data_IF_337542788380
#
_entry.id   IF_337542788380
#
_cell.length_a   1.000
_cell.length_b   1.000
_cell.length_c   1.000
_cell.angle_alpha   90.00
_cell.angle_beta   90.00
_cell.angle_gamma   90.00
#
_symmetry.space_group_name_H-M   'P 1'
#
loop_
_entity.id
_entity.type
_entity.pdbx_description
1 polymer ?
#
# COMPACT_ATOMS: atom_id res chain seq x y z
N UNK A 1 16.53 4.46 -13.86
CA UNK A 1 15.31 4.44 -12.78
C UNK A 1 13.66 4.73 -13.64
N UNK A 2 12.81 4.03 -13.72
CA UNK A 2 11.61 4.06 -14.04
C UNK A 2 10.66 4.69 -13.22
N UNK A 3 10.78 5.14 -11.89
CA UNK A 3 10.05 6.02 -11.21
C UNK A 3 11.42 6.86 -10.21
N UNK A 4 10.91 7.73 -9.32
CA UNK A 4 11.58 8.78 -8.96
C UNK A 4 10.89 9.20 -7.51
N UNK A 5 11.30 9.19 -6.18
CA UNK A 5 10.97 9.22 -4.82
C UNK A 5 10.36 11.23 -5.33
N UNK A 6 9.61 11.45 -5.75
CA UNK A 6 8.97 12.53 -5.60
C UNK A 6 8.70 13.71 -4.21
N UNK A 7 8.15 12.54 -3.66
CA UNK A 7 7.22 13.43 -2.11
C UNK A 7 7.22 12.59 -1.02
N UNK A 8 7.47 13.04 0.12
CA UNK A 8 6.79 12.20 0.95
C UNK A 8 5.58 13.10 2.15
N UNK A 9 4.92 12.46 2.32
CA UNK A 9 4.04 12.80 3.26
C UNK A 9 3.78 11.87 4.61
N UNK A 10 3.56 13.02 5.69
CA UNK A 10 2.90 12.59 7.01
C UNK A 10 2.77 13.70 8.08
N UNK A 11 1.70 13.36 8.67
CA UNK A 11 1.17 14.00 9.98
C UNK A 11 1.58 14.50 10.80
N UNK A 12 2.73 13.39 10.69
CA UNK A 12 3.98 13.69 12.04
C UNK A 12 4.76 14.69 11.82
N UNK A 13 5.05 15.59 12.54
CA UNK A 13 6.08 16.59 11.79
C UNK A 13 7.51 16.22 11.84
N UNK A 14 7.75 15.32 13.26
CA UNK A 14 9.17 14.85 13.42
C UNK A 14 9.37 13.56 12.57
N UNK A 15 8.35 12.69 12.65
CA UNK A 15 8.47 11.44 11.51
C UNK A 15 8.81 12.23 9.78
N UNK A 16 8.58 12.57 9.48
CA UNK A 16 8.52 13.53 8.34
C UNK A 16 9.43 14.22 8.15
N UNK A 17 10.73 15.06 9.16
CA UNK A 17 11.24 15.52 9.08
C UNK A 17 12.62 14.80 9.00
N UNK A 18 12.39 13.23 9.52
CA UNK A 18 13.31 12.05 9.99
C UNK A 18 13.15 11.52 8.54
N UNK A 19 12.24 10.92 8.07
CA UNK A 19 12.35 10.32 6.35
C UNK A 19 12.71 10.97 5.47
N UNK A 20 12.00 13.10 5.53
CA UNK A 20 13.47 13.69 4.89
C UNK A 20 14.54 13.98 5.14
N UNK A 21 14.86 13.74 5.67
CA UNK A 21 16.71 13.74 5.84
C UNK A 21 16.98 12.43 5.36
N UNK A 22 16.47 11.07 5.47
CA UNK A 22 17.22 9.99 5.21
C UNK A 22 17.35 9.75 3.52
N UNK A 23 15.75 9.70 2.86
CA UNK A 23 15.41 9.96 1.73
C UNK A 23 15.41 10.93 0.54
N UNK A 24 15.96 12.38 1.43
CA UNK A 24 15.94 13.42 0.24
C UNK A 24 15.23 13.26 -0.84
N UNK A 25 13.75 13.23 -0.45
CA UNK A 25 12.78 13.77 -1.50
C UNK A 25 12.62 14.99 -1.80
N UNK A 26 12.08 15.38 -3.23
CA UNK A 26 12.38 16.48 -4.20
C UNK A 26 11.38 17.63 -3.10
N UNK A 27 10.05 17.01 -2.43
CA UNK A 27 9.02 17.60 -1.45
C UNK A 27 8.57 16.94 -0.16
N UNK A 28 8.27 17.82 0.54
CA UNK A 28 7.87 16.93 1.87
C UNK A 28 6.24 17.99 1.88
N UNK A 29 5.14 16.98 2.20
CA UNK A 29 4.01 17.51 2.65
C UNK A 29 3.22 17.40 3.87
N UNK A 30 2.61 18.04 4.98
CA UNK A 30 1.96 17.73 6.56
C UNK A 30 0.86 17.22 6.12
N UNK A 31 -0.07 17.92 5.03
CA UNK A 31 -1.39 17.44 4.93
C UNK A 31 -1.04 16.96 3.21
N UNK A 32 -2.53 15.35 3.18
CA UNK A 32 -2.36 14.79 2.24
C UNK A 32 -3.14 15.66 0.94
N UNK A 33 -4.45 16.55 1.20
CA UNK A 33 -4.99 16.49 -0.18
C UNK A 33 -4.08 17.78 -0.40
N UNK A 34 -3.24 18.79 -0.17
CA UNK A 34 -2.22 19.55 -0.37
C UNK A 34 -1.09 18.73 -1.51
N UNK A 35 -0.68 17.61 -0.84
CA UNK A 35 0.37 16.46 -1.69
C UNK A 35 -0.37 16.19 -2.98
N UNK A 36 -2.01 15.91 -2.64
CA UNK A 36 -2.77 15.78 -4.09
C UNK A 36 -3.11 16.48 -5.05
N UNK A 37 -3.25 17.68 -4.45
CA UNK A 37 -3.21 19.04 -5.45
C UNK A 37 -2.13 19.07 -6.44
N UNK A 38 -0.53 18.68 -6.23
CA UNK A 38 0.51 19.05 -6.82
C UNK A 38 0.33 18.06 -8.40
N UNK A 39 -0.04 18.57 -9.77
CA UNK A 39 0.06 18.22 -10.54
C UNK A 39 0.99 17.58 -11.34
N UNK A 40 2.39 17.45 -10.65
CA UNK A 40 3.57 16.54 -10.63
C UNK A 40 3.77 15.27 -10.20
N UNK A 41 2.88 14.81 -9.16
CA UNK A 41 2.74 14.08 -8.40
C UNK A 41 1.83 12.71 -9.51
N UNK A 42 2.52 11.97 -10.16
CA UNK A 42 1.77 10.83 -10.52
C UNK A 42 0.99 9.70 -10.14
N UNK A 43 1.56 9.49 -8.97
CA UNK A 43 1.62 7.86 -8.49
C UNK A 43 1.58 8.16 -7.05
N UNK A 44 1.12 7.48 -5.63
CA UNK A 44 0.84 7.54 -4.42
C UNK A 44 1.33 6.22 -3.95
N UNK A 45 1.97 5.90 -2.74
CA UNK A 45 2.27 5.08 -1.84
C UNK A 45 1.66 5.34 -0.90
N UNK A 46 0.49 4.60 -0.28
CA UNK A 46 -0.37 4.33 0.96
C UNK A 46 0.50 3.47 1.86
N UNK A 47 0.88 3.38 2.27
CA UNK A 47 1.20 2.71 3.51
C UNK A 47 1.05 3.20 4.85
N UNK A 48 0.49 3.66 5.29
CA UNK A 48 -0.60 4.43 7.05
C UNK A 48 -1.21 2.73 7.49
N UNK A 49 -1.82 2.96 8.39
CA UNK A 49 -2.21 2.38 9.22
C UNK A 49 -3.74 1.75 7.97
N UNK A 50 -3.88 0.88 8.24
CA UNK A 50 -5.28 -0.37 7.59
C UNK A 50 -6.62 0.41 7.60
N UNK A 51 -7.06 1.29 8.46
CA UNK A 51 -8.27 1.58 8.50
C UNK A 51 -8.11 2.87 7.79
N UNK A 52 -7.00 3.42 7.08
CA UNK A 52 -7.18 4.67 6.35
C UNK A 52 -6.57 4.23 4.85
N UNK A 53 -6.25 3.04 4.87
CA UNK A 53 -5.92 2.62 3.47
C UNK A 53 -6.99 2.75 2.33
N UNK A 54 -7.95 2.52 2.28
CA UNK A 54 -9.19 2.70 1.40
C UNK A 54 -9.50 4.03 1.34
N UNK A 55 -9.48 4.86 2.25
CA UNK A 55 -10.50 6.40 2.30
C UNK A 55 -9.27 7.33 1.53
N UNK A 56 -7.77 7.10 1.62
CA UNK A 56 -6.44 7.44 1.36
C UNK A 56 -6.75 7.42 -0.04
N UNK A 57 -6.94 5.99 -0.71
CA UNK A 57 -7.19 5.54 -2.02
C UNK A 57 -7.69 5.81 -2.66
N UNK A 58 -8.75 6.18 -1.73
CA UNK A 58 -10.05 6.74 -3.01
C UNK A 58 -9.88 8.46 -3.30
N UNK A 59 -9.41 9.20 -2.04
CA UNK A 59 -8.88 10.31 -2.90
C UNK A 59 -8.07 10.59 -3.53
N UNK A 60 -6.64 9.62 -3.48
CA UNK A 60 -5.78 9.77 -4.63
C UNK A 60 -6.30 9.36 -5.73
N UNK A 61 -7.27 8.57 -5.85
CA UNK A 61 -7.49 7.99 -7.47
C UNK A 61 -8.73 9.06 -7.79
N UNK A 62 -9.68 9.60 -6.76
CA UNK A 62 -10.44 10.71 -7.63
C UNK A 62 -9.72 12.30 -7.73
N UNK A 63 -8.41 12.73 -7.33
CA UNK A 63 -7.44 13.42 -7.56
C UNK A 63 -6.46 13.38 -8.72
N UNK A 64 -6.89 11.82 -9.45
CA UNK A 64 -5.95 11.42 -10.47
C UNK A 64 -5.06 11.06 -10.72
N UNK A 65 -4.46 10.18 -9.50
CA UNK A 65 -3.15 9.52 -9.34
C UNK A 65 -3.38 7.90 -8.89
N UNK A 66 -2.27 7.58 -9.66
CA UNK A 66 -2.35 6.04 -9.38
C UNK A 66 -1.86 5.50 -7.82
N UNK A 67 -2.39 4.20 -7.36
CA UNK A 67 -2.25 3.91 -6.21
C UNK A 67 -1.46 2.43 -6.00
N UNK A 68 -0.17 2.67 -5.32
CA UNK A 68 0.21 1.61 -4.47
C UNK A 68 -0.82 1.09 -3.22
N UNK A 69 -1.57 0.53 -3.15
CA UNK A 69 -2.04 0.09 -1.35
C UNK A 69 -1.67 -0.52 -0.71
N UNK A 70 -0.92 -0.82 0.86
CA UNK A 70 -0.01 -1.77 1.61
C UNK A 70 -1.53 -2.51 1.69
N UNK A 71 -0.94 -3.45 2.03
CA UNK A 71 -1.42 -4.90 2.97
C UNK A 71 -2.05 -5.01 4.12
N UNK A 72 -3.34 -5.06 4.82
CA UNK A 72 -4.65 -5.52 4.30
C UNK A 72 -5.03 -4.46 2.97
N UNK A 73 -5.62 -4.80 2.44
CA UNK A 73 -6.30 -3.51 1.51
C UNK A 73 -7.55 -2.43 1.62
N UNK A 74 -8.45 -3.13 3.18
CA UNK A 74 -9.32 -2.41 4.02
C UNK A 74 -9.38 -3.23 5.13
N UNK A 75 -10.16 -2.66 6.06
CA UNK A 75 -10.81 -3.81 7.39
C UNK A 75 -12.08 -4.02 6.94
N UNK A 76 -12.70 -3.89 5.80
CA UNK A 76 -14.18 -4.90 5.47
C UNK A 76 -13.95 -4.57 4.28
N UNK A 77 -15.16 -5.99 4.25
CA UNK A 77 -15.35 -6.46 2.38
C UNK A 77 -15.92 -5.28 1.30
N UNK A 78 -17.09 -4.28 2.01
CA UNK A 78 -17.74 -3.58 1.73
C UNK A 78 -16.81 -2.34 1.57
N UNK A 79 -15.67 -1.85 2.53
CA UNK A 79 -14.55 -1.09 2.02
C UNK A 79 -13.97 -1.30 0.40
N UNK A 80 -13.65 -2.25 0.62
CA UNK A 80 -13.04 -2.96 -0.83
C UNK A 80 -13.93 -2.88 -2.13
N UNK A 81 -15.35 -2.85 -1.94
CA UNK A 81 -15.81 -2.83 -2.84
C UNK A 81 -16.04 -1.25 -3.39
N UNK A 82 -16.24 -0.93 -1.86
CA UNK A 82 -16.28 1.23 -2.60
C UNK A 82 -14.95 2.00 -3.18
N UNK A 83 -13.83 0.72 -3.03
CA UNK A 83 -12.49 1.08 -3.02
C UNK A 83 -12.53 0.91 -5.04
N UNK A 84 -13.11 -0.52 -5.43
CA UNK A 84 -13.38 -0.81 -6.33
C UNK A 84 -13.92 -0.14 -7.42
N UNK A 85 -15.00 0.19 -7.08
CA UNK A 85 -15.90 1.12 -7.65
C UNK A 85 -15.14 2.63 -7.77
N UNK A 86 -14.40 3.23 -7.01
CA UNK A 86 -13.32 4.28 -7.40
C UNK A 86 -12.63 4.39 -8.82
N UNK A 87 -11.67 2.95 -8.26
CA UNK A 87 -10.87 2.70 -9.58
C UNK A 87 -11.29 2.35 -10.75
N UNK A 88 -12.57 2.23 -10.80
CA UNK A 88 -13.59 2.13 -12.25
C UNK A 88 -14.09 3.37 -12.74
N UNK A 89 -14.17 4.48 -11.67
CA UNK A 89 -14.31 5.95 -11.94
C UNK A 89 -13.24 6.96 -12.09
N UNK A 90 -12.28 6.50 -11.56
CA UNK A 90 -10.95 7.19 -11.57
C UNK A 90 -10.31 6.92 -13.32
N UNK A 91 -10.30 6.01 -13.79
CA UNK A 91 -9.64 5.18 -14.70
C UNK A 91 -8.16 4.74 -14.35
N UNK A 92 -7.43 5.15 -13.04
CA UNK A 92 -6.39 4.73 -12.67
C UNK A 92 -6.44 3.33 -12.62
N UNK A 93 -5.16 3.44 -12.25
CA UNK A 93 -4.33 1.73 -11.77
C UNK A 93 -4.52 1.74 -10.16
N UNK A 94 -4.96 0.90 -9.18
CA UNK A 94 -4.73 0.45 -8.29
C UNK A 94 -3.82 -1.09 -7.69
N UNK A 95 -2.94 -1.20 -7.25
CA UNK A 95 -2.03 -2.58 -7.18
C UNK A 95 -2.39 -2.34 -5.71
N UNK A 96 -2.57 -3.64 -5.30
CA UNK A 96 -1.95 -3.99 -3.59
C UNK A 96 -0.80 -4.23 -3.27
N UNK A 97 -0.48 -3.90 -2.14
CA UNK A 97 1.29 -3.81 -1.93
C UNK A 97 1.54 -5.68 -1.28
N UNK A 98 0.53 -6.69 -2.61
CA UNK A 98 1.13 -8.38 -1.72
C UNK A 98 2.14 -8.44 -3.02
N UNK A 99 3.29 -8.12 -2.16
CA UNK A 99 4.94 -8.05 -3.04
C UNK A 99 5.30 -9.55 -3.07
N UNK A 100 4.38 -10.63 -2.42
CA UNK A 100 4.76 -12.14 -2.72
C UNK A 100 4.38 -12.54 -3.99
N UNK A 101 3.75 -11.98 -4.37
CA UNK A 101 3.19 -12.16 -5.78
C UNK A 101 3.93 -12.57 -6.79
N UNK A 102 5.05 -11.40 -6.88
CA UNK A 102 6.31 -11.08 -7.67
C UNK A 102 7.70 -11.93 -7.33
N UNK A 103 7.34 -12.78 -5.93
CA UNK A 103 8.89 -13.91 -5.84
C UNK A 103 8.87 -14.27 -6.68
N UNK A 104 10.33 -14.69 -7.11
CA UNK A 104 10.38 -15.46 -8.63
C UNK A 104 9.95 -17.01 -7.87
N UNK A 105 10.39 -17.28 -6.63
CA UNK A 105 9.96 -18.95 -6.42
C UNK A 105 8.77 -19.14 -6.15
N UNK A 106 7.81 -18.09 -5.73
CA UNK A 106 5.74 -18.38 -6.04
C UNK A 106 5.56 -18.00 -7.18
N UNK A 107 6.53 -17.65 -8.17
CA UNK A 107 6.06 -17.58 -9.56
C UNK A 107 6.49 -18.85 -10.19
N UNK A 108 7.59 -19.40 -9.71
CA UNK A 108 7.89 -21.12 -10.53
C UNK A 108 6.93 -21.51 -9.48
N UNK A 109 6.71 -21.77 -7.96
CA UNK A 109 5.67 -23.05 -7.73
C UNK A 109 4.57 -22.67 -8.72
N UNK A 110 3.56 -21.17 -8.97
CA UNK A 110 2.63 -20.95 -9.47
C UNK A 110 2.80 -22.07 -11.09
N UNK A 111 3.93 -21.42 -11.73
CA UNK A 111 3.58 -22.13 -12.85
C UNK A 111 4.41 -24.25 -13.16
N UNK A 112 4.94 -24.41 -12.28
CA UNK A 112 4.82 -26.36 -11.56
C UNK A 112 3.25 -26.07 -11.00
N UNK A 113 2.98 -25.84 -10.39
CA UNK A 113 1.43 -26.18 -9.86
C UNK A 113 0.33 -26.30 -11.09
N UNK A 114 0.82 -25.26 -12.39
CA UNK A 114 -0.53 -24.86 -13.18
C UNK A 114 -0.22 -26.83 -14.30
N UNK A 115 1.12 -26.57 -14.70
CA UNK A 115 1.49 -27.45 -15.50
C UNK A 115 1.94 -28.53 -15.54
N UNK A 116 2.57 -28.73 -14.50
CA UNK A 116 3.26 -30.19 -13.97
C UNK A 116 2.71 -30.83 -13.12
N UNK A 117 2.16 -29.95 -12.04
CA UNK A 117 2.23 -30.71 -10.54
C UNK A 117 0.53 -31.71 -10.81
N UNK A 118 -0.03 -32.45 -11.67
CA UNK A 118 -1.58 -32.57 -11.88
C UNK A 118 -2.48 -32.23 -10.78
N UNK A 119 -3.02 -32.94 -10.65
CA UNK A 119 -3.85 -32.95 -9.98
C UNK A 119 -3.85 -32.39 -8.21
N UNK A 120 -4.46 -31.34 -8.08
CA UNK A 120 -4.33 -30.85 -6.53
C UNK A 120 -5.23 -31.32 -5.43
N UNK A 121 -4.92 -32.21 -4.77
CA UNK A 121 -5.62 -32.88 -3.26
C UNK A 121 -5.76 -31.98 -2.78
N UNK A 122 -4.53 -31.77 -1.72
CA UNK A 122 -4.93 -30.56 -0.46
C UNK A 122 -3.95 -29.41 -1.19
N UNK A 123 -4.21 -28.37 -0.16
CA UNK A 123 -2.91 -27.14 0.07
C UNK A 123 -2.85 -26.77 1.80
N UNK A 124 -1.83 -26.73 2.37
CA UNK A 124 -1.41 -26.53 3.63
C UNK A 124 -0.76 -25.18 3.86
N UNK A 125 -0.76 -24.22 4.76
CA UNK A 125 0.18 -23.28 4.59
C UNK A 125 -0.18 -22.79 5.83
N UNK A 126 0.91 -22.33 6.31
CA UNK A 126 1.22 -21.85 7.92
C UNK A 126 1.80 -20.00 7.71
N UNK A 127 1.60 -19.32 8.37
CA UNK A 127 2.42 -18.02 8.61
C UNK A 127 2.18 -17.17 10.07
N UNK A 128 3.46 -17.71 10.63
CA UNK A 128 3.83 -17.35 11.85
C UNK A 128 4.42 -15.45 12.01
N UNK A 129 3.58 -15.21 12.25
CA UNK A 129 4.57 -13.23 12.53
C UNK A 129 5.17 -13.43 13.53
N UNK A 130 6.47 -12.76 13.55
CA UNK A 130 7.49 -13.29 14.40
C UNK A 130 7.24 -12.52 16.20
N UNK A 131 7.27 -13.37 17.18
CA UNK A 131 6.88 -12.82 18.18
C UNK A 131 7.69 -11.74 18.76
N UNK A 132 8.53 -11.09 17.89
CA UNK A 132 9.21 -9.91 17.82
C UNK A 132 8.86 -8.81 17.84
N UNK A 133 7.53 -8.57 17.31
CA UNK A 133 6.62 -7.23 16.69
C UNK A 133 6.07 -7.24 17.66
N UNK A 134 5.40 -7.97 18.87
CA UNK A 134 5.00 -7.58 20.21
C UNK A 134 5.57 -6.89 20.99
N UNK A 135 6.72 -7.11 21.02
CA UNK A 135 8.02 -6.13 22.06
C UNK A 135 8.22 -5.06 22.01
N UNK A 136 7.78 -4.57 21.19
CA UNK A 136 8.43 -2.82 20.48
C UNK A 136 6.53 -2.29 20.36
N UNK A 137 6.33 -2.06 21.61
CA UNK A 137 5.00 -1.39 21.80
C UNK A 137 5.48 0.19 21.18
N UNK A 138 6.25 1.00 20.63
CA UNK A 138 6.25 1.92 20.30
C UNK A 138 5.37 2.30 18.85
N UNK A 139 4.91 1.24 18.48
CA UNK A 139 4.00 1.63 16.93
C UNK A 139 2.85 1.33 17.10
N UNK A 140 2.06 1.92 18.71
CA UNK A 140 0.24 1.78 18.64
C UNK A 140 -0.05 3.02 17.78
N UNK A 141 -0.17 2.57 16.41
CA UNK A 141 -1.37 3.19 15.51
C UNK A 141 -2.40 3.59 16.08
N UNK A 142 -2.49 5.38 15.82
CA UNK A 142 -3.70 5.81 16.04
C UNK A 142 -4.96 5.32 16.24
N UNK A 143 -5.73 5.03 17.09
CA UNK A 143 -7.37 4.71 16.80
C UNK A 143 -8.01 5.69 15.80
N UNK A 144 -8.78 5.51 14.76
CA UNK A 144 -9.28 6.12 14.47
C UNK A 144 -10.36 7.11 15.65
N UNK A 145 -10.57 8.33 15.47
CA UNK A 145 -11.70 9.19 16.01
C UNK A 145 -12.80 9.08 15.39
#
# INVERSE_FOLDING_TARGET
>A
SNADLYAICDAAPDLLARMGATYEPRKMYGDYDEMLADPELEAVIVATSDAYHVPMSIKALEAGKHVLCEKPIGVSVEEGEKLSEAVKRSGKVLQVGHMKRFDPALEAARDFVRDEMGEILALKAWYCDSTHRYTNTDAVQPLPI
#
